data_IF_917396656459
#
_entry.id   IF_917396656459
#
_cell.length_a   1.000
_cell.length_b   1.000
_cell.length_c   1.000
_cell.angle_alpha   90.00
_cell.angle_beta   90.00
_cell.angle_gamma   90.00
#
_symmetry.space_group_name_H-M   'P 1'
#
loop_
_entity.id
_entity.type
_entity.pdbx_description
1 polymer ?
#
# COMPACT_ATOMS: atom_id res chain seq x y z
N UNK A 1 8.58 -10.99 -3.11
CA UNK A 1 8.68 -10.27 -2.00
C UNK A 1 7.45 -9.33 -2.08
N UNK A 2 6.90 -9.56 -1.04
CA UNK A 2 5.17 -8.68 -0.33
C UNK A 2 5.95 -7.77 0.85
N UNK A 3 5.18 -6.52 0.39
CA UNK A 3 5.56 -5.34 1.63
C UNK A 3 4.12 -4.81 2.22
N UNK A 4 4.19 -4.86 3.13
CA UNK A 4 3.06 -4.09 3.77
C UNK A 4 3.16 -2.51 4.41
N UNK A 5 2.59 -1.98 4.90
CA UNK A 5 2.78 -0.96 5.88
C UNK A 5 1.16 -1.24 7.03
N UNK A 6 2.19 -1.03 8.47
CA UNK A 6 1.24 -1.45 9.63
C UNK A 6 1.12 -0.60 10.24
N UNK A 7 0.31 -0.20 11.65
CA UNK A 7 0.36 0.60 12.60
C UNK A 7 1.28 -0.27 13.76
N UNK A 8 2.02 0.39 14.34
CA UNK A 8 2.91 -0.42 16.08
C UNK A 8 3.64 0.86 16.43
N UNK A 9 3.46 0.25 17.33
CA UNK A 9 3.44 1.26 18.78
C UNK A 9 3.26 2.99 18.42
N UNK A 10 2.14 3.17 17.55
CA UNK A 10 2.11 4.56 17.40
C UNK A 10 2.84 5.26 15.56
N UNK A 11 3.55 4.47 15.32
CA UNK A 11 4.00 4.65 13.93
C UNK A 11 3.53 3.68 12.85
N UNK A 12 3.53 4.16 11.59
CA UNK A 12 3.65 3.43 10.35
C UNK A 12 4.77 2.67 10.08
N UNK A 13 4.72 1.72 9.82
CA UNK A 13 6.07 0.76 9.62
C UNK A 13 6.04 0.44 8.05
N UNK A 14 7.14 -0.04 7.55
CA UNK A 14 6.88 -1.05 6.58
C UNK A 14 7.20 -2.57 6.95
N UNK A 15 6.91 -3.20 6.60
CA UNK A 15 7.37 -4.84 6.73
C UNK A 15 7.46 -5.46 5.76
N UNK A 16 7.97 -6.98 5.77
CA UNK A 16 7.60 -7.71 5.06
C UNK A 16 6.63 -8.42 5.40
N UNK A 17 5.79 -9.15 4.21
CA UNK A 17 5.03 -10.22 4.12
C UNK A 17 5.37 -11.59 4.48
N UNK A 18 5.36 -12.33 6.13
CA UNK A 18 5.62 -13.69 6.41
C UNK A 18 4.25 -14.66 6.13
N UNK A 19 4.98 -16.00 6.31
CA UNK A 19 3.69 -17.05 7.13
C UNK A 19 3.21 -16.84 7.77
N UNK A 20 3.26 -15.99 8.78
CA UNK A 20 2.88 -15.84 9.92
C UNK A 20 2.33 -14.20 10.45
N UNK A 21 2.72 -13.20 9.75
CA UNK A 21 2.69 -11.73 9.76
C UNK A 21 2.96 -11.04 9.31
N UNK A 22 3.36 -10.23 9.80
CA UNK A 22 4.38 -8.93 9.41
C UNK A 22 5.54 -9.17 9.79
N UNK A 23 7.20 -8.90 9.31
CA UNK A 23 8.20 -8.74 9.80
C UNK A 23 8.52 -7.24 9.64
N UNK A 24 8.44 -6.50 10.73
CA UNK A 24 9.36 -5.39 10.25
C UNK A 24 10.24 -5.19 9.17
N UNK A 25 10.81 -3.83 8.73
CA UNK A 25 12.32 -3.55 8.36
C UNK A 25 12.88 -3.21 9.00
N UNK A 26 12.73 -3.12 10.37
CA UNK A 26 13.46 -2.60 11.16
C UNK A 26 14.03 -3.99 11.97
N UNK A 27 13.51 -4.68 12.15
CA UNK A 27 13.73 -6.27 12.76
C UNK A 27 14.68 -6.86 11.74
N UNK A 28 14.51 -6.21 10.67
CA UNK A 28 15.81 -7.10 9.88
C UNK A 28 16.69 -6.08 9.68
N UNK A 29 16.79 -4.69 10.07
CA UNK A 29 17.87 -3.88 9.99
C UNK A 29 18.83 -4.38 11.14
N UNK A 30 17.90 -4.81 12.46
CA UNK A 30 18.42 -4.89 13.58
C UNK A 30 18.94 -6.21 13.46
N UNK A 31 18.74 -7.06 12.94
CA UNK A 31 19.54 -8.84 12.49
C UNK A 31 20.79 -8.61 11.59
N UNK A 32 20.07 -8.28 10.38
CA UNK A 32 21.07 -8.01 9.76
C UNK A 32 22.72 -7.03 9.80
N UNK A 33 22.32 -6.04 10.35
CA UNK A 33 23.14 -4.92 10.48
C UNK A 33 22.66 -3.95 9.12
N UNK A 34 21.92 -3.68 8.46
CA UNK A 34 21.51 -3.20 7.80
C UNK A 34 20.89 -1.79 7.86
N UNK A 35 20.67 -0.49 7.43
CA UNK A 35 20.32 0.51 7.31
C UNK A 35 19.10 1.10 6.47
N UNK A 36 18.03 0.52 5.89
CA UNK A 36 17.25 0.18 5.42
C UNK A 36 16.54 1.15 5.78
N UNK A 37 15.49 2.42 5.44
CA UNK A 37 14.42 2.90 5.55
C UNK A 37 13.29 2.15 6.19
N UNK A 38 12.27 2.72 7.38
CA UNK A 38 11.86 1.68 8.23
C UNK A 38 9.82 2.25 7.14
N UNK A 39 10.05 2.91 7.03
CA UNK A 39 8.48 3.40 6.57
C UNK A 39 8.97 3.34 4.79
N UNK A 40 7.36 3.39 4.59
CA UNK A 40 7.45 2.61 2.78
C UNK A 40 8.26 4.01 1.81
N UNK A 41 7.17 5.51 2.28
CA UNK A 41 7.80 6.18 1.26
C UNK A 41 9.08 6.38 1.00
N UNK A 42 10.30 6.34 2.22
CA UNK A 42 11.47 6.51 2.52
C UNK A 42 11.92 5.48 2.18
N UNK A 43 11.80 4.28 1.81
CA UNK A 43 12.24 3.12 1.66
C UNK A 43 12.29 3.02 -0.33
N UNK A 44 11.12 3.97 -0.46
CA UNK A 44 10.83 3.94 -2.02
C UNK A 44 12.01 5.21 -2.72
N UNK A 45 11.53 6.26 -1.73
CA UNK A 45 12.52 7.45 -2.19
C UNK A 45 13.96 7.46 -2.17
N UNK A 46 14.23 6.68 -0.63
CA UNK A 46 16.04 6.09 -0.62
C UNK A 46 16.48 5.29 -1.64
N UNK A 47 15.78 4.39 -2.58
CA UNK A 47 15.74 3.45 -3.43
C UNK A 47 16.93 2.41 -3.07
N UNK A 48 15.68 1.73 -1.68
CA UNK A 48 16.16 0.95 -0.69
C UNK A 48 15.54 -0.33 -1.12
N UNK A 49 14.56 -0.37 -1.84
CA UNK A 49 13.87 -1.77 -2.72
C UNK A 49 14.55 -2.39 -3.22
N UNK A 50 15.36 -2.78 -4.48
CA UNK A 50 16.24 -3.50 -4.71
C UNK A 50 16.92 -3.87 -3.74
N UNK A 51 17.49 -3.44 -2.88
CA UNK A 51 18.44 -4.09 -2.00
C UNK A 51 17.59 -4.73 -0.82
N UNK A 52 16.85 -4.53 -0.29
CA UNK A 52 16.16 -5.41 0.04
C UNK A 52 15.51 -6.33 -0.44
N UNK A 53 15.15 -6.42 -1.58
CA UNK A 53 14.71 -7.23 -2.65
C UNK A 53 15.56 -8.10 -3.00
N UNK A 54 16.64 -7.79 -3.31
CA UNK A 54 18.13 -8.93 -3.47
C UNK A 54 18.38 -9.45 -1.99
N UNK A 55 18.27 -8.92 -1.19
CA UNK A 55 18.99 -9.91 0.61
C UNK A 55 17.22 -10.81 0.08
N UNK A 56 16.63 -10.28 0.22
CA UNK A 56 14.80 -11.71 0.15
C UNK A 56 15.44 -13.20 -0.84
N UNK A 57 15.79 -12.37 -1.87
CA UNK A 57 16.10 -13.54 -3.29
C UNK A 57 17.38 -14.16 -2.46
N UNK A 58 18.19 -13.58 -1.91
CA UNK A 58 19.81 -14.37 -2.20
C UNK A 58 19.68 -15.34 -0.59
N UNK A 59 18.07 -15.46 -0.28
CA UNK A 59 18.60 -16.39 1.35
C UNK A 59 17.32 -15.73 2.28
N UNK A 60 17.17 -14.07 2.17
CA UNK A 60 16.24 -13.53 3.43
C UNK A 60 15.22 -14.33 3.68
N UNK A 61 14.40 -14.45 2.28
CA UNK A 61 13.06 -15.42 2.17
C UNK A 61 12.82 -16.65 3.46
N UNK A 62 14.43 -17.30 3.47
CA UNK A 62 14.36 -18.60 4.34
C UNK A 62 15.31 -18.29 6.07
N UNK A 63 15.61 -17.13 5.55
CA UNK A 63 15.52 -16.31 7.10
C UNK A 63 14.68 -15.92 7.80
N UNK A 64 13.38 -15.32 7.05
CA UNK A 64 12.44 -14.64 7.79
C UNK A 64 11.57 -14.88 8.83
N UNK A 65 11.56 -16.78 8.64
CA UNK A 65 11.17 -17.69 9.85
C UNK A 65 11.82 -17.14 11.40
N UNK A 66 13.02 -16.81 11.36
CA UNK A 66 13.90 -17.10 12.23
C UNK A 66 14.53 -15.30 12.61
N UNK A 67 14.01 -14.22 12.19
CA UNK A 67 14.14 -13.06 12.69
C UNK A 67 13.16 -12.73 13.79
N UNK A 68 13.49 -12.45 14.58
CA UNK A 68 12.81 -12.05 15.85
C UNK A 68 11.61 -10.80 15.79
N UNK A 69 10.20 -10.78 15.85
CA UNK A 69 9.70 -9.40 16.20
C UNK A 69 8.59 -9.43 15.04
N UNK A 70 8.23 -10.65 14.09
CA UNK A 70 7.29 -10.53 13.71
C UNK A 70 5.79 -10.29 14.27
N UNK A 71 4.92 -9.51 13.68
CA UNK A 71 3.74 -9.26 14.44
C UNK A 71 2.64 -10.42 13.90
N UNK A 72 1.89 -10.61 14.43
CA UNK A 72 1.68 -12.01 14.02
C UNK A 72 -0.03 -11.73 13.58
N UNK A 73 -0.16 -12.34 12.41
CA UNK A 73 -1.56 -12.34 11.47
C UNK A 73 -2.46 -11.30 12.14
N UNK A 74 -3.00 -12.07 13.42
CA UNK A 74 -4.13 -11.78 13.78
C UNK A 74 -4.36 -9.99 15.43
N UNK A 75 -2.68 -9.77 14.79
CA UNK A 75 -2.26 -8.66 16.04
C UNK A 75 -1.98 -7.16 14.61
N UNK A 76 -2.11 -7.33 13.08
CA UNK A 76 -1.75 -6.76 12.29
C UNK A 76 -2.93 -5.65 12.46
N UNK A 77 -2.06 -4.43 12.63
CA UNK A 77 -3.67 -3.62 12.12
C UNK A 77 -2.74 -2.77 10.73
N UNK A 78 -3.09 -2.93 9.51
CA UNK A 78 -2.57 -2.67 8.24
C UNK A 78 -3.21 -0.78 8.39
N UNK A 79 -2.24 -0.34 7.32
CA UNK A 79 -2.15 1.11 7.20
C UNK A 79 -2.08 1.48 5.97
N UNK A 80 -2.45 2.96 5.33
CA UNK A 80 -2.41 3.11 4.06
C UNK A 80 -0.73 2.47 3.55
N UNK A 81 -0.84 1.95 2.59
CA UNK A 81 0.52 1.94 1.62
C UNK A 81 2.05 2.60 2.27
N UNK A 82 1.31 3.84 2.18
CA UNK A 82 2.23 5.16 2.20
C UNK A 82 1.28 6.03 2.30
N UNK A 83 2.22 7.45 3.09
CA UNK A 83 1.50 8.65 2.96
C UNK A 83 1.80 9.76 1.76
N UNK A 84 1.63 10.48 1.98
CA UNK A 84 1.87 12.02 1.13
C UNK A 84 2.53 11.15 0.01
N UNK A 85 2.13 10.56 -0.95
CA UNK A 85 2.78 10.44 -2.58
C UNK A 85 2.78 11.99 -3.03
N UNK A 86 3.84 12.03 -4.18
CA UNK A 86 3.82 13.08 -4.82
C UNK A 86 2.59 13.86 -5.49
N UNK A 87 2.14 12.50 -6.20
CA UNK A 87 0.81 12.75 -7.00
C UNK A 87 -0.23 11.60 -6.54
N UNK A 88 -1.41 11.23 -7.46
CA UNK A 88 -2.32 9.93 -7.14
C UNK A 88 -2.90 10.46 -8.56
N UNK A 89 -2.57 9.80 -9.42
CA UNK A 89 -3.18 9.78 -11.06
C UNK A 89 -4.05 8.35 -11.34
N UNK A 90 -5.28 9.14 -11.26
CA UNK A 90 -6.41 7.87 -12.10
C UNK A 90 -6.58 7.77 -13.27
N UNK A 91 -6.95 7.11 -13.98
CA UNK A 91 -7.28 6.88 -15.34
C UNK A 91 -8.85 6.13 -15.27
N UNK A 92 -9.71 6.89 -16.13
CA UNK A 92 -11.21 6.71 -15.94
C UNK A 92 -11.64 5.84 -17.24
N UNK A 93 -12.81 5.32 -16.53
CA UNK A 93 -13.42 4.12 -17.70
C UNK A 93 -12.94 3.14 -17.95
N UNK A 94 -11.43 3.08 -17.41
CA UNK A 94 -10.38 1.58 -17.40
C UNK A 94 -11.13 0.60 -17.75
N UNK A 95 -11.65 -0.03 -17.16
CA UNK A 95 -12.52 -1.15 -17.49
C UNK A 95 -13.90 -1.30 -18.28
N UNK A 96 -13.73 -1.77 -19.20
CA UNK A 96 -14.88 -2.05 -20.20
C UNK A 96 -16.72 -2.42 -19.57
N UNK A 97 -16.16 -3.23 -18.98
CA UNK A 97 -17.31 -3.81 -18.07
C UNK A 97 -18.11 -2.38 -16.92
N UNK A 98 -17.19 -1.67 -16.42
CA UNK A 98 -17.64 -0.79 -15.96
C UNK A 98 -17.83 0.36 -16.66
N UNK A 99 -17.58 0.53 -17.31
CA UNK A 99 -17.88 1.92 -18.56
C UNK A 99 -19.36 1.51 -19.43
N UNK A 100 -19.72 0.44 -19.55
CA UNK A 100 -20.71 -0.46 -19.72
C UNK A 100 -22.00 0.09 -18.98
N UNK A 101 -21.37 -0.57 -17.44
CA UNK A 101 -22.61 -0.24 -16.21
C UNK A 101 -23.04 1.30 -16.00
N UNK A 102 -21.97 1.91 -16.42
CA UNK A 102 -22.92 3.77 -16.51
C UNK A 102 -22.90 4.73 -17.95
N UNK A 103 -22.96 3.28 -18.50
CA UNK A 103 -23.85 3.75 -20.32
C UNK A 103 -22.79 4.66 -21.16
N UNK A 104 -21.51 3.80 -20.79
CA UNK A 104 -20.67 4.71 -21.79
C UNK A 104 -19.60 3.26 -22.09
N UNK A 105 -18.61 3.57 -23.19
CA UNK A 105 -17.62 3.00 -23.74
C UNK A 105 -16.41 2.85 -23.16
N UNK A 106 -15.28 2.09 -22.90
CA UNK A 106 -14.21 2.34 -22.32
C UNK A 106 -13.55 3.32 -23.61
N UNK A 107 -12.36 4.25 -23.44
CA UNK A 107 -11.99 4.94 -24.53
C UNK A 107 -10.83 3.54 -25.34
N UNK A 108 -10.92 4.08 -26.70
CA UNK A 108 -10.47 3.58 -27.83
C UNK A 108 -8.35 4.14 -28.18
N UNK A 109 -8.73 5.64 -27.63
CA UNK A 109 -7.83 6.62 -27.45
C UNK A 109 -7.28 6.32 -26.22
N UNK A 110 -6.35 7.85 -25.89
CA UNK A 110 -6.58 8.49 -24.70
C UNK A 110 -7.48 8.38 -23.75
N UNK A 111 -7.63 7.63 -22.37
CA UNK A 111 -8.34 7.79 -21.54
C UNK A 111 -8.02 9.16 -20.60
N UNK A 112 -9.36 9.36 -20.42
CA UNK A 112 -9.37 10.03 -19.33
C UNK A 112 -8.85 10.40 -17.69
N UNK A 113 -8.11 11.29 -17.52
CA UNK A 113 -7.19 11.07 -16.23
C UNK A 113 -7.59 12.25 -15.20
N UNK A 114 -7.26 12.00 -13.93
CA UNK A 114 -7.67 13.02 -13.11
C UNK A 114 -6.30 12.78 -11.60
N UNK A 115 -6.85 13.48 -11.02
CA UNK A 115 -6.02 13.69 -9.64
C UNK A 115 -6.50 13.61 -8.56
N UNK A 116 -5.99 12.32 -7.77
CA UNK A 116 -7.01 12.70 -6.27
C UNK A 116 -5.69 13.66 -5.23
N UNK A 117 -5.94 13.77 -4.36
CA UNK A 117 -4.98 14.61 -3.60
C UNK A 117 -5.03 13.48 -2.43
N UNK A 118 -3.65 13.60 -1.78
CA UNK A 118 -2.82 12.56 -0.92
C UNK A 118 -3.62 12.78 0.63
N UNK A 119 -4.40 13.65 0.88
CA UNK A 119 -5.57 13.72 2.18
C UNK A 119 -6.27 13.10 1.85
N UNK A 120 -6.73 12.10 0.83
CA UNK A 120 -7.71 11.57 0.46
C UNK A 120 -7.39 9.82 0.75
N UNK A 121 -6.17 9.30 0.89
CA UNK A 121 -5.37 8.15 1.06
C UNK A 121 -6.31 7.55 3.13
N UNK A 122 -6.76 7.03 2.76
CA UNK A 122 -7.22 5.65 3.64
C UNK A 122 -6.49 4.43 4.39
N UNK A 123 -6.28 4.04 5.10
CA UNK A 123 -5.75 2.64 5.48
C UNK A 123 -7.14 1.53 5.44
N UNK A 124 -7.06 0.41 5.72
CA UNK A 124 -8.24 -0.86 5.25
C UNK A 124 -8.58 -0.17 6.41
N UNK A 125 -9.62 -1.04 6.29
CA UNK A 125 -10.75 -0.60 7.74
C UNK A 125 -11.11 0.94 8.05
N UNK A 126 -10.43 1.67 7.73
CA UNK A 126 -10.61 3.24 7.72
C UNK A 126 -11.99 3.93 7.44
N UNK A 127 -12.77 4.80 7.93
CA UNK A 127 -14.04 4.91 7.57
C UNK A 127 -13.99 6.12 6.25
N UNK A 128 -14.95 5.57 5.32
CA UNK A 128 -14.97 6.74 4.19
C UNK A 128 -15.93 7.79 4.58
N UNK A 129 -15.89 8.91 4.94
CA UNK A 129 -16.75 10.23 5.78
C UNK A 129 -17.29 10.56 4.36
N UNK A 130 -18.53 10.62 4.35
CA UNK A 130 -19.24 11.25 3.33
C UNK A 130 -20.27 12.42 3.81
N UNK A 131 -20.00 13.17 2.71
CA UNK A 131 -20.36 14.46 3.08
C UNK A 131 -22.05 14.61 2.99
N UNK A 132 -22.34 15.61 3.91
CA UNK A 132 -24.35 15.94 4.08
C UNK A 132 -24.52 16.26 3.24
N UNK A 133 -24.53 16.21 2.36
CA UNK A 133 -24.86 16.43 0.80
C UNK A 133 -26.31 15.80 0.17
N UNK A 134 -27.15 15.91 -0.63
CA UNK A 134 -27.91 14.93 -1.49
C UNK A 134 -27.20 14.42 -2.63
N UNK A 135 -26.25 15.00 -3.04
CA UNK A 135 -25.15 14.71 -4.04
C UNK A 135 -24.57 13.41 -3.64
N UNK A 136 -24.06 13.53 -2.47
CA UNK A 136 -23.09 12.50 -1.63
C UNK A 136 -24.18 11.02 -1.71
N UNK A 137 -25.43 11.18 -1.57
CA UNK A 137 -26.17 9.68 -2.13
C UNK A 137 -25.84 8.93 -3.17
N UNK A 138 -24.96 9.26 -4.19
CA UNK A 138 -24.96 8.85 -5.51
C UNK A 138 -23.55 8.38 -5.07
N UNK A 139 -22.80 8.25 -4.00
CA UNK A 139 -21.58 7.87 -4.17
C UNK A 139 -21.41 6.29 -4.21
N UNK A 140 -20.43 5.98 -5.10
CA UNK A 140 -19.72 4.28 -5.15
C UNK A 140 -18.52 4.52 -4.42
N UNK A 141 -18.54 2.81 -4.32
CA UNK A 141 -17.36 2.62 -4.23
C UNK A 141 -16.96 1.77 -5.64
N UNK A 142 -15.56 1.47 -5.84
CA UNK A 142 -14.82 1.18 -7.25
C UNK A 142 -13.54 0.84 -6.50
N UNK A 143 -13.50 -0.58 -7.16
CA UNK A 143 -12.44 -1.43 -6.87
C UNK A 143 -11.55 -1.54 -8.16
N UNK A 144 -10.31 -0.73 -7.54
CA UNK A 144 -9.17 -1.07 -8.58
C UNK A 144 -7.68 -1.41 -8.29
N UNK A 145 -7.46 -1.69 -9.46
CA UNK A 145 -5.69 -1.82 -9.23
C UNK A 145 -4.89 -0.45 -9.46
N UNK A 146 -4.37 -0.21 -7.98
CA UNK A 146 -3.07 0.67 -7.61
C UNK A 146 -1.72 -0.03 -8.26
N UNK A 147 -1.00 0.92 -9.19
CA UNK A 147 0.51 0.79 -9.25
C UNK A 147 1.32 1.81 -9.05
#
# INVERSE_FOLDING_TARGET
MRLATIKLHGAEIAGIVTGKGILPVAAVNAYKGTGWKEDMMSLIQAGHIPGLTKWYNEGGKEELETIPGVVPTEEVVYAPLYRNPKRIFGIGLNYADHAKDIGNAAPTGFPGSFFKMADTLIGPNDDILLPKLKEAQKTTAEAELGI
#
